data_IF_104637683993
#
_entry.id   IF_104637683993
#
_cell.length_a   1.000
_cell.length_b   1.000
_cell.length_c   1.000
_cell.angle_alpha   90.00
_cell.angle_beta   90.00
_cell.angle_gamma   90.00
#
_symmetry.space_group_name_H-M   'P 1'
#
loop_
_entity.id
_entity.type
_entity.pdbx_description
1 polymer ?
#
# COMPACT_ATOMS: atom_id res chain seq x y z
N UNK A 1 17.19 -12.38 -10.81
CA UNK A 1 17.03 -12.18 -11.66
C UNK A 1 15.68 -11.02 -11.51
N UNK A 2 15.97 -9.57 -12.05
CA UNK A 2 15.38 -8.44 -11.72
C UNK A 2 13.55 -9.35 -12.31
N UNK A 3 12.97 -8.60 -11.44
CA UNK A 3 11.58 -8.84 -11.44
C UNK A 3 10.98 -7.60 -12.13
N UNK A 4 9.79 -7.74 -12.95
CA UNK A 4 8.95 -6.50 -13.68
C UNK A 4 8.21 -5.77 -12.00
N UNK A 5 7.64 -6.77 -11.95
CA UNK A 5 7.35 -5.90 -10.30
C UNK A 5 6.91 -6.61 -9.25
N UNK A 6 7.52 -6.20 -7.69
CA UNK A 6 7.26 -6.13 -7.09
C UNK A 6 6.33 -5.86 -5.81
N UNK A 7 4.90 -6.39 -5.07
CA UNK A 7 4.35 -6.23 -4.53
C UNK A 7 4.38 -6.22 -3.02
N UNK A 8 4.26 -5.47 -2.70
CA UNK A 8 4.62 -5.53 -0.94
C UNK A 8 3.16 -5.27 -0.29
N UNK A 9 3.11 -5.88 0.88
CA UNK A 9 2.13 -6.11 1.46
C UNK A 9 2.29 -6.40 3.24
N UNK A 10 1.42 -5.35 3.89
CA UNK A 10 2.07 -5.08 5.20
C UNK A 10 1.14 -5.89 5.70
N UNK A 11 1.41 -7.06 6.34
CA UNK A 11 0.57 -7.82 7.26
C UNK A 11 0.46 -7.80 8.94
N UNK A 12 -0.70 -8.02 9.75
CA UNK A 12 -0.88 -7.64 11.06
C UNK A 12 -1.96 -8.46 11.17
N UNK A 13 -2.33 -9.52 12.31
CA UNK A 13 -3.18 -10.57 12.26
C UNK A 13 -4.17 -10.73 10.77
N UNK A 14 -3.50 -11.50 9.98
CA UNK A 14 -4.09 -11.90 8.58
C UNK A 14 -3.98 -12.97 8.16
N UNK A 15 -3.81 -13.54 9.43
CA UNK A 15 -3.91 -15.40 8.99
C UNK A 15 -5.45 -15.83 7.78
N UNK A 16 -5.95 -15.01 8.07
CA UNK A 16 -7.60 -15.52 7.56
C UNK A 16 -7.80 -15.09 6.22
N UNK A 17 -6.98 -14.36 5.70
CA UNK A 17 -6.91 -13.39 4.34
C UNK A 17 -5.95 -13.20 3.87
N UNK A 18 -4.79 -13.54 3.88
CA UNK A 18 -3.46 -13.11 2.95
C UNK A 18 -3.68 -14.24 2.15
N UNK A 19 -3.64 -16.11 1.97
CA UNK A 19 -3.98 -16.29 0.94
C UNK A 19 -4.90 -16.35 0.14
N UNK A 20 -6.65 -15.60 0.60
CA UNK A 20 -6.99 -14.41 -0.49
C UNK A 20 -6.49 -13.61 -1.11
N UNK A 21 -5.82 -12.95 -0.65
CA UNK A 21 -5.57 -11.61 -1.65
C UNK A 21 -4.22 -12.00 -2.27
N UNK A 22 -3.60 -12.87 -1.97
CA UNK A 22 -2.26 -13.79 -3.09
C UNK A 22 -3.14 -14.17 -3.79
N UNK A 23 -4.24 -15.26 -4.19
CA UNK A 23 -4.95 -15.46 -5.10
C UNK A 23 -5.59 -14.63 -5.78
N UNK A 24 -5.83 -13.55 -5.45
CA UNK A 24 -6.79 -12.16 -5.97
C UNK A 24 -5.13 -11.59 -6.97
N UNK A 25 -4.40 -11.63 -6.46
CA UNK A 25 -3.02 -11.20 -7.42
C UNK A 25 -2.49 -11.70 -8.33
N UNK A 26 -2.88 -13.12 -8.09
CA UNK A 26 -2.22 -13.88 -8.98
C UNK A 26 -3.57 -14.21 -10.52
N UNK A 27 -4.33 -14.16 -9.81
CA UNK A 27 -6.00 -14.28 -10.77
C UNK A 27 -5.80 -12.77 -11.62
N UNK A 28 -5.65 -11.65 -10.88
CA UNK A 28 -5.44 -10.19 -11.87
C UNK A 28 -4.29 -10.33 -12.86
N UNK A 29 -3.14 -10.91 -12.25
CA UNK A 29 -1.87 -10.77 -13.09
C UNK A 29 -1.88 -12.38 -13.95
N UNK A 30 -2.58 -12.96 -14.02
CA UNK A 30 -2.64 -14.48 -14.67
C UNK A 30 -2.35 -13.91 -16.12
N UNK A 31 -3.28 -12.72 -16.94
CA UNK A 31 -2.88 -12.44 -18.43
C UNK A 31 -1.75 -11.16 -18.86
N UNK A 32 -1.56 -11.31 -17.59
CA UNK A 32 0.37 -10.39 -18.00
C UNK A 32 1.38 -11.10 -18.26
N UNK A 33 2.13 -10.91 -19.52
CA UNK A 33 3.26 -11.67 -19.47
C UNK A 33 4.45 -10.76 -18.67
N UNK A 34 4.64 -11.15 -17.36
CA UNK A 34 4.97 -10.10 -16.78
C UNK A 34 6.02 -11.32 -15.30
N UNK A 35 6.88 -10.83 -15.04
CA UNK A 35 7.80 -11.54 -14.17
C UNK A 35 7.45 -10.51 -12.45
N UNK A 36 6.45 -11.30 -11.57
CA UNK A 36 6.42 -10.68 -10.09
C UNK A 36 7.15 -11.65 -8.75
N UNK A 37 7.28 -10.63 -8.10
CA UNK A 37 7.38 -10.72 -6.70
C UNK A 37 6.45 -10.52 -5.47
N UNK A 38 6.37 -10.75 -4.74
CA UNK A 38 5.40 -10.81 -3.42
C UNK A 38 6.05 -11.00 -2.07
N UNK A 39 6.27 -9.76 -1.80
CA UNK A 39 6.73 -9.43 -0.35
C UNK A 39 6.07 -9.52 0.62
N UNK A 40 5.89 -10.13 1.49
CA UNK A 40 4.94 -10.47 3.04
C UNK A 40 5.55 -10.25 4.40
N UNK A 41 5.23 -9.18 4.73
CA UNK A 41 6.01 -7.81 5.83
C UNK A 41 5.11 -8.29 7.03
N UNK A 42 4.97 -9.09 8.13
CA UNK A 42 4.84 -9.22 9.54
C UNK A 42 5.28 -8.33 10.15
N UNK A 43 4.21 -7.13 10.68
CA UNK A 43 4.42 -6.15 11.46
C UNK A 43 4.30 -6.74 12.68
N UNK A 44 5.22 -7.86 13.24
CA UNK A 44 4.94 -8.26 15.02
C UNK A 44 3.65 -8.67 14.98
N UNK A 45 2.92 -9.52 14.52
CA UNK A 45 1.88 -9.93 14.53
C UNK A 45 1.67 -10.82 16.18
N UNK A 46 0.83 -10.73 17.38
CA UNK A 46 0.56 -11.11 18.47
C UNK A 46 -0.18 -12.65 17.98
N UNK A 47 -0.48 -13.16 16.92
CA UNK A 47 -0.45 -14.20 16.55
C UNK A 47 0.02 -15.28 15.33
N UNK A 48 -0.32 -16.48 14.98
CA UNK A 48 0.34 -16.98 14.08
C UNK A 48 0.51 -16.51 12.26
N UNK A 49 0.71 -15.12 12.16
CA UNK A 49 0.30 -14.57 10.95
C UNK A 49 1.86 -15.16 9.87
N UNK A 50 3.31 -14.87 11.16
CA UNK A 50 4.44 -14.92 10.01
C UNK A 50 4.55 -16.69 10.07
N UNK A 51 4.05 -17.51 10.74
CA UNK A 51 4.20 -18.94 10.59
C UNK A 51 3.65 -19.11 9.26
N UNK A 52 2.40 -18.31 8.69
CA UNK A 52 1.69 -18.55 7.65
C UNK A 52 2.40 -17.78 6.45
N UNK A 53 3.11 -17.07 7.05
CA UNK A 53 3.49 -15.86 5.77
C UNK A 53 4.95 -17.31 5.79
N UNK A 54 5.32 -17.74 6.47
CA UNK A 54 6.80 -18.32 6.40
C UNK A 54 6.77 -19.95 5.36
N UNK A 55 5.30 -20.34 5.41
CA UNK A 55 4.97 -21.57 5.03
C UNK A 55 4.61 -21.01 3.40
N UNK A 56 4.37 -19.95 3.03
CA UNK A 56 3.84 -19.48 2.01
C UNK A 56 5.11 -19.71 1.14
N UNK A 57 6.25 -18.50 1.31
CA UNK A 57 7.28 -18.41 1.14
C UNK A 57 8.22 -19.67 0.83
N UNK A 58 8.32 -20.49 1.93
CA UNK A 58 8.67 -22.11 1.85
C UNK A 58 8.03 -22.63 0.70
N UNK A 59 6.87 -22.57 -0.03
CA UNK A 59 6.11 -23.13 -1.10
C UNK A 59 6.22 -22.28 -2.81
N UNK A 60 6.71 -21.37 -2.55
CA UNK A 60 6.95 -20.50 -3.70
C UNK A 60 8.09 -19.52 -3.35
N UNK A 61 8.91 -19.59 -4.69
CA UNK A 61 9.91 -18.85 -4.82
C UNK A 61 10.02 -17.41 -5.05
N UNK A 62 8.56 -17.14 -5.40
CA UNK A 62 8.19 -15.12 -6.29
C UNK A 62 7.72 -15.04 -4.72
N UNK A 63 7.76 -15.51 -3.78
CA UNK A 63 6.67 -15.01 -2.06
C UNK A 63 8.33 -14.62 -1.34
N UNK A 64 8.40 -13.64 -0.38
CA UNK A 64 9.52 -13.41 0.39
C UNK A 64 8.43 -12.79 1.36
N UNK A 65 8.93 -13.68 2.71
CA UNK A 65 8.20 -13.41 4.06
C UNK A 65 9.48 -13.00 5.12
N UNK A 66 8.71 -11.52 5.59
CA UNK A 66 9.89 -10.68 6.54
C UNK A 66 9.14 -10.45 7.87
N UNK A 67 9.84 -11.05 8.72
CA UNK A 67 9.27 -10.89 10.00
C UNK A 67 10.16 -9.77 10.59
N UNK A 68 9.05 -8.62 11.65
CA UNK A 68 9.54 -7.42 12.00
C UNK A 68 9.73 -7.61 13.42
N UNK A 69 11.21 -7.54 14.20
CA UNK A 69 11.14 -6.95 15.42
C UNK A 69 9.88 -6.40 16.42
N UNK A 70 9.64 -5.52 15.92
CA UNK A 70 8.16 -4.61 16.70
C UNK A 70 7.51 -4.46 15.89
N UNK A 71 6.19 -4.19 16.40
CA UNK A 71 5.20 -3.02 15.43
C UNK A 71 5.65 -2.02 15.28
N UNK A 72 5.53 -1.86 14.16
CA UNK A 72 6.11 -0.25 13.32
C UNK A 72 5.09 0.20 12.99
N UNK A 73 4.18 0.03 12.34
CA UNK A 73 2.44 0.38 11.85
C UNK A 73 2.93 -0.03 10.49
N UNK A 74 1.50 -0.27 9.84
CA UNK A 74 1.59 -0.08 8.28
C UNK A 74 2.59 0.67 7.01
N UNK A 75 2.74 1.85 7.64
CA UNK A 75 3.66 2.33 6.99
C UNK A 75 5.17 1.75 6.93
N UNK A 76 5.27 1.98 8.14
CA UNK A 76 6.75 1.08 8.58
C UNK A 76 6.96 -0.57 7.98
N UNK A 77 6.01 -1.31 8.26
CA UNK A 77 6.18 -2.25 7.45
C UNK A 77 6.28 -2.11 5.83
N UNK A 78 5.48 -1.15 5.26
CA UNK A 78 5.97 -1.11 4.40
C UNK A 78 6.89 -0.52 3.35
N UNK A 79 7.74 0.47 4.07
CA UNK A 79 9.05 0.73 4.41
C UNK A 79 9.85 -0.37 4.45
N UNK A 80 9.89 -0.95 5.17
CA UNK A 80 10.56 -2.42 5.21
C UNK A 80 10.25 -3.21 4.40
N UNK A 81 9.43 -3.59 3.46
CA UNK A 81 9.24 -4.20 2.47
C UNK A 81 9.98 -3.70 1.20
N UNK A 82 10.01 -2.57 0.97
CA UNK A 82 10.60 -1.65 0.10
C UNK A 82 12.23 -1.99 0.01
N UNK A 83 12.86 -2.48 0.60
CA UNK A 83 14.15 -2.44 0.37
C UNK A 83 14.51 -3.87 0.46
N UNK A 84 13.28 -4.87 0.19
CA UNK A 84 13.53 -6.01 -0.83
C UNK A 84 12.76 -6.13 -2.27
N UNK A 85 12.44 -4.87 -2.77
CA UNK A 85 11.76 -5.32 -3.64
C UNK A 85 12.60 -4.93 -4.83
N UNK A 86 13.12 -5.87 -6.01
CA UNK A 86 13.97 -5.97 -6.96
C UNK A 86 13.00 -5.37 -8.18
N UNK A 87 11.57 -5.29 -8.29
CA UNK A 87 11.31 -5.15 -9.67
C UNK A 87 11.41 -3.57 -9.90
N UNK A 88 11.04 -3.62 -11.70
CA UNK A 88 10.92 -2.35 -12.13
C UNK A 88 10.08 -1.34 -11.62
N UNK A 89 8.96 -2.04 -11.13
CA UNK A 89 7.65 -1.56 -10.75
C UNK A 89 7.52 -1.60 -9.31
N UNK A 90 6.92 -1.19 -8.19
CA UNK A 90 7.00 -2.00 -7.23
C UNK A 90 5.42 -1.39 -6.57
N UNK A 91 3.95 -1.88 -6.56
CA UNK A 91 2.53 -2.07 -5.55
C UNK A 91 2.95 -2.25 -4.25
N UNK A 92 2.09 -1.95 -3.54
CA UNK A 92 1.60 -2.09 -1.98
C UNK A 92 0.14 -2.22 -2.32
N UNK A 93 -0.33 -3.17 -1.45
CA UNK A 93 -1.47 -3.39 -1.29
C UNK A 93 -1.76 -3.95 0.20
N UNK A 94 -3.24 -4.07 0.40
CA UNK A 94 -3.64 -4.07 1.67
C UNK A 94 -3.68 -5.54 2.21
N UNK A 95 -3.59 -6.20 3.35
CA UNK A 95 -3.75 -7.70 3.33
C UNK A 95 -5.72 -7.98 3.68
N UNK A 96 -6.50 -7.05 3.91
CA UNK A 96 -7.36 -7.21 4.56
C UNK A 96 -8.80 -7.51 3.47
N UNK A 97 -8.48 -7.56 1.62
CA UNK A 97 -9.43 -7.79 1.02
C UNK A 97 -10.07 -6.63 0.13
N UNK A 98 -9.67 -5.54 1.14
CA UNK A 98 -10.53 -3.96 0.60
C UNK A 98 -10.11 -3.33 -0.73
N UNK A 99 -8.88 -3.98 -1.21
CA UNK A 99 -8.20 -3.67 -2.16
C UNK A 99 -8.74 -4.17 -3.48
N UNK A 100 -9.36 -3.32 -4.15
CA UNK A 100 -9.51 -3.82 -5.75
C UNK A 100 -8.34 -4.11 -6.53
N UNK A 101 -7.61 -5.36 -6.33
CA UNK A 101 -6.55 -5.71 -6.62
C UNK A 101 -6.94 -5.89 -8.65
N UNK A 102 -8.01 -6.29 -8.86
CA UNK A 102 -8.42 -6.38 -10.16
C UNK A 102 -7.85 -5.41 -11.39
N UNK A 103 -7.89 -3.89 -10.63
CA UNK A 103 -6.94 -2.77 -11.50
C UNK A 103 -6.00 -3.23 -11.75
N UNK A 104 -5.05 -3.09 -10.96
CA UNK A 104 -3.30 -3.34 -10.59
C UNK A 104 -3.24 -3.57 -12.36
N UNK A 105 -3.49 -4.44 -12.95
CA UNK A 105 -3.10 -4.15 -14.63
C UNK A 105 -3.33 -2.70 -15.19
N UNK A 106 -4.32 -2.34 -15.18
CA UNK A 106 -4.78 -0.82 -15.94
C UNK A 106 -3.89 -0.12 -15.48
N UNK A 107 -3.58 -0.11 -14.09
CA UNK A 107 -2.95 0.94 -13.03
C UNK A 107 -1.10 0.62 -13.83
N UNK A 108 -0.40 -0.52 -13.67
CA UNK A 108 0.59 -0.64 -14.63
C UNK A 108 0.38 0.04 -15.57
N UNK A 109 -0.48 -0.36 -16.80
CA UNK A 109 -1.11 -0.10 -18.16
C UNK A 109 -0.42 1.41 -18.13
N UNK A 110 -1.15 2.00 -17.94
CA UNK A 110 -1.64 3.81 -16.99
C UNK A 110 -0.02 4.51 -17.30
N UNK A 111 0.41 3.40 -15.93
CA UNK A 111 1.86 4.39 -15.72
C UNK A 111 2.97 4.16 -16.79
N UNK A 112 3.08 3.03 -17.61
CA UNK A 112 3.68 2.63 -18.78
C UNK A 112 3.54 3.46 -19.91
N UNK A 113 1.67 3.82 -20.26
CA UNK A 113 1.61 4.27 -21.68
C UNK A 113 1.85 6.10 -21.46
N UNK A 114 1.56 6.16 -20.12
CA UNK A 114 1.28 7.52 -19.82
C UNK A 114 2.60 7.78 -19.63
N UNK A 115 3.72 7.51 -19.56
CA UNK A 115 5.24 7.93 -18.39
C UNK A 115 5.05 8.14 -17.82
N UNK A 116 4.07 7.70 -16.30
CA UNK A 116 4.12 8.34 -14.89
C UNK A 116 4.85 7.59 -13.98
N UNK A 117 4.90 8.88 -12.53
CA UNK A 117 6.07 8.13 -11.72
C UNK A 117 5.31 7.12 -10.84
N UNK A 118 3.99 7.14 -10.74
CA UNK A 118 2.93 6.73 -9.14
C UNK A 118 2.08 6.82 -10.32
N UNK A 119 0.61 5.93 -9.79
CA UNK A 119 -0.56 5.63 -10.32
C UNK A 119 -1.29 4.92 -8.88
N UNK A 120 -1.89 6.23 -8.81
CA UNK A 120 -2.73 5.54 -7.59
C UNK A 120 -4.54 5.31 -7.66
N UNK A 121 -5.48 4.98 -7.39
CA UNK A 121 -6.69 4.25 -7.28
C UNK A 121 -7.18 5.85 -7.02
N UNK A 122 -8.59 6.57 -7.46
CA UNK A 122 -9.37 7.23 -7.35
C UNK A 122 -10.56 6.78 -7.05
N UNK A 123 -11.20 6.20 -5.61
CA UNK A 123 -12.40 6.26 -5.34
C UNK A 123 -13.42 6.62 -5.88
N UNK A 124 -14.24 6.52 -6.47
CA UNK A 124 -15.84 7.10 -7.22
C UNK A 124 -16.80 7.20 -6.43
N UNK A 125 -17.00 5.50 -5.45
CA UNK A 125 -18.06 6.12 -4.51
C UNK A 125 -17.31 5.79 -2.69
N UNK A 126 -17.33 7.01 -2.18
CA UNK A 126 -17.41 6.80 -0.34
C UNK A 126 -18.85 6.91 0.16
N UNK A 127 -18.35 5.44 1.16
CA UNK A 127 -19.78 5.93 1.68
C UNK A 127 -19.75 6.76 2.37
N UNK A 128 -20.91 7.71 2.56
CA UNK A 128 -21.27 8.74 3.63
C UNK A 128 -20.75 8.75 5.19
N UNK A 129 -20.03 10.08 5.35
CA UNK A 129 -19.30 9.66 6.45
C UNK A 129 -20.21 10.44 7.79
N UNK A 130 -20.14 9.87 8.92
CA UNK A 130 -21.44 10.65 10.22
C UNK A 130 -21.25 12.80 9.99
N UNK A 131 -21.53 12.96 10.60
CA UNK A 131 -21.57 14.37 10.72
C UNK A 131 -20.43 15.10 11.13
N UNK A 132 -20.09 13.71 12.56
CA UNK A 132 -18.95 14.64 13.26
C UNK A 132 -17.57 14.17 12.24
N UNK A 133 -17.40 13.15 11.85
CA UNK A 133 -16.16 12.79 11.21
C UNK A 133 -16.28 13.67 9.27
N UNK A 134 -17.12 14.57 8.79
CA UNK A 134 -16.84 15.50 8.10
C UNK A 134 -16.30 16.71 8.91
N UNK A 135 -16.65 17.17 9.92
CA UNK A 135 -15.84 18.22 10.19
C UNK A 135 -14.42 17.78 10.40
N UNK A 136 -14.18 17.14 11.05
CA UNK A 136 -12.75 16.42 11.01
C UNK A 136 -11.64 16.23 10.05
N UNK A 137 -13.22 15.21 8.96
CA UNK A 137 -12.38 15.29 7.88
C UNK A 137 -12.00 16.76 7.30
N UNK A 138 -12.79 17.79 7.26
CA UNK A 138 -12.41 19.11 6.42
C UNK A 138 -11.22 19.30 6.53
N UNK A 139 -11.35 19.45 8.16
CA UNK A 139 -9.68 20.27 8.55
C UNK A 139 -8.63 19.30 8.40
N UNK A 140 -8.74 18.05 8.43
CA UNK A 140 -7.37 17.02 7.99
C UNK A 140 -7.20 17.61 7.17
N UNK A 141 -8.28 17.71 5.81
CA UNK A 141 -8.54 18.06 4.24
C UNK A 141 -7.31 19.31 4.11
N UNK A 142 -7.86 20.04 4.69
CA UNK A 142 -7.04 21.91 4.33
C UNK A 142 -5.66 21.58 5.06
N UNK A 143 -5.88 21.19 5.72
CA UNK A 143 -3.91 20.95 6.39
C UNK A 143 -3.17 20.28 5.50
N UNK A 144 -3.70 18.91 5.05
CA UNK A 144 -2.76 18.11 4.30
C UNK A 144 -2.86 18.66 3.03
N UNK A 145 -3.96 19.62 2.09
CA UNK A 145 -3.73 20.40 1.01
C UNK A 145 -2.65 21.59 1.20
N UNK A 146 -2.16 22.16 2.26
CA UNK A 146 -1.49 23.26 2.96
C UNK A 146 -0.07 22.61 3.00
N UNK A 147 0.01 21.54 3.25
CA UNK A 147 1.53 21.16 4.21
C UNK A 147 2.09 19.59 2.91
N UNK A 148 1.22 19.13 2.26
CA UNK A 148 1.45 18.13 1.17
C UNK A 148 0.53 18.45 -0.11
N UNK A 149 1.03 19.57 -1.43
CA UNK A 149 0.47 19.61 -2.13
C UNK A 149 0.18 18.47 -3.16
N UNK A 150 -1.16 17.99 -3.06
CA UNK A 150 -1.34 17.07 -3.97
C UNK A 150 -1.58 17.50 -5.83
N UNK A 151 -1.50 17.27 -7.01
CA UNK A 151 -2.11 17.53 -8.05
C UNK A 151 -3.52 17.54 -8.14
N UNK A 152 -3.93 18.50 -9.17
CA UNK A 152 -5.40 18.47 -8.79
C UNK A 152 -6.39 17.51 -9.18
N UNK A 153 -6.72 17.07 -8.22
CA UNK A 153 -8.08 15.55 -8.54
C UNK A 153 -7.25 14.53 -8.14
N UNK A 154 -5.92 14.71 -7.73
CA UNK A 154 -4.96 13.02 -7.55
C UNK A 154 -5.16 12.98 -5.63
N UNK A 155 -5.39 11.55 -5.54
CA UNK A 155 -5.69 11.47 -4.11
C UNK A 155 -4.46 9.81 -4.00
N UNK A 156 -3.50 10.14 -3.39
CA UNK A 156 -2.59 9.10 -3.21
C UNK A 156 -3.02 8.44 -2.01
N UNK A 157 -3.47 6.89 -2.35
CA UNK A 157 -3.77 5.74 -1.25
C UNK A 157 -2.51 5.01 -0.97
N UNK A 158 -2.88 4.22 0.51
CA UNK A 158 -1.73 2.83 0.29
C UNK A 158 -1.87 2.19 -0.94
N UNK A 159 -2.88 2.07 -1.52
CA UNK A 159 -2.80 0.83 -2.85
C UNK A 159 -2.49 1.81 -4.02
N UNK A 160 -0.79 1.45 -4.04
CA UNK A 160 -0.82 2.40 -5.72
C UNK A 160 0.48 1.29 -6.44
N UNK A 161 0.98 1.92 -7.25
CA UNK A 161 1.94 1.57 -8.04
C UNK A 161 2.85 2.26 -8.71
N UNK A 162 4.02 2.57 -8.40
CA UNK A 162 5.48 3.48 -8.66
C UNK A 162 6.28 2.93 -9.19
N UNK A 163 7.30 3.44 -10.34
CA UNK A 163 8.73 3.39 -11.10
C UNK A 163 9.21 2.84 -9.77
N UNK A 164 10.53 1.91 -9.83
CA UNK A 164 11.88 1.58 -8.90
C UNK A 164 12.21 3.13 -8.43
N UNK A 165 12.29 3.86 -9.13
CA UNK A 165 13.04 5.42 -8.75
C UNK A 165 12.48 6.13 -7.71
N UNK A 166 11.10 5.95 -7.83
CA UNK A 166 10.27 6.77 -6.45
C UNK A 166 10.43 6.18 -5.33
N UNK A 167 10.37 5.03 -4.99
CA UNK A 167 10.43 4.15 -4.05
C UNK A 167 12.42 4.26 -3.63
N UNK A 168 13.49 4.54 -4.31
CA UNK A 168 14.70 4.49 -3.74
C UNK A 168 14.96 5.70 -3.38
N UNK A 169 14.21 7.07 -3.97
CA UNK A 169 14.18 8.11 -3.30
C UNK A 169 13.39 8.05 -1.85
N UNK A 170 12.34 7.36 -1.68
CA UNK A 170 11.71 6.96 -0.47
C UNK A 170 12.19 6.81 0.18
N UNK A 171 13.33 5.73 0.18
CA UNK A 171 13.87 4.94 1.03
C UNK A 171 15.22 5.30 1.64
N UNK A 172 15.33 7.04 1.46
CA UNK A 172 16.50 7.68 1.90
C UNK A 172 15.43 8.20 3.12
N UNK A 173 14.52 8.38 3.35
CA UNK A 173 14.05 8.72 4.96
C UNK A 173 13.92 7.98 5.67
N UNK A 174 14.97 8.44 6.60
CA UNK A 174 15.66 8.01 7.84
C UNK A 174 14.63 8.27 9.43
N UNK A 175 14.01 9.03 9.26
CA UNK A 175 13.06 8.95 10.69
C UNK A 175 12.03 8.09 10.70
N UNK A 176 11.70 8.31 12.16
CA UNK A 176 11.59 7.01 12.59
C UNK A 176 9.88 6.48 12.33
N UNK A 177 9.04 7.92 11.89
CA UNK A 177 7.51 7.59 11.62
C UNK A 177 7.11 8.00 9.81
N UNK A 178 7.81 7.32 8.62
CA UNK A 178 7.47 7.42 7.15
C UNK A 178 5.92 7.40 7.39
N UNK A 179 5.62 8.44 6.49
CA UNK A 179 4.36 8.57 6.01
C UNK A 179 4.54 8.48 4.80
N UNK A 180 4.20 7.12 3.88
CA UNK A 180 4.63 6.38 2.56
C UNK A 180 3.41 7.50 1.52
N UNK A 181 2.54 7.62 1.75
CA UNK A 181 1.45 8.74 0.78
C UNK A 181 2.28 10.09 0.62
N UNK A 182 2.79 10.92 2.04
CA UNK A 182 3.43 11.68 1.76
C UNK A 182 4.93 11.78 1.34
N UNK A 183 5.31 10.97 1.93
CA UNK A 183 6.53 10.56 1.00
C UNK A 183 6.97 10.74 -0.79
N UNK A 184 5.62 10.20 -1.16
CA UNK A 184 5.10 9.91 -2.66
C UNK A 184 5.16 11.26 -2.90
N UNK A 185 4.50 12.42 -2.02
CA UNK A 185 4.10 13.57 -2.85
C UNK A 185 5.37 14.53 -2.98
N UNK A 186 6.15 14.41 -1.85
CA UNK A 186 7.61 14.51 -2.23
C UNK A 186 8.07 14.48 -3.08
N UNK A 187 8.39 13.09 -3.27
CA UNK A 187 9.40 12.53 -4.40
C UNK A 187 8.40 13.05 -6.21
N UNK A 188 7.56 13.00 -6.57
CA UNK A 188 6.93 13.55 -7.14
C UNK A 188 5.77 14.03 -7.30
N UNK A 189 5.46 14.68 -8.18
CA UNK A 189 3.99 15.01 -8.67
C UNK A 189 3.30 14.32 -10.40
N UNK A 190 4.33 13.40 -10.59
CA UNK A 190 3.70 13.14 -11.89
C UNK A 190 2.86 12.07 -11.70
N UNK A 191 1.80 12.24 -10.92
CA UNK A 191 1.16 10.96 -10.68
C UNK A 191 -0.43 11.06 -11.46
N UNK A 192 -0.82 9.85 -11.70
CA UNK A 192 -1.79 9.43 -12.40
C UNK A 192 -3.02 8.39 -11.51
N UNK A 193 -4.24 8.61 -11.79
CA UNK A 193 -5.40 8.22 -11.24
C UNK A 193 -5.65 6.78 -12.18
N UNK A 194 -6.41 6.09 -11.73
CA UNK A 194 -7.45 4.75 -12.25
C UNK A 194 -8.89 4.61 -11.23
N UNK A 195 -9.95 5.00 -12.03
CA UNK A 195 -11.14 4.80 -11.05
C UNK A 195 -11.24 3.22 -10.33
N UNK A 196 -11.35 3.70 -9.02
CA UNK A 196 -11.72 2.20 -8.06
C UNK A 196 -13.46 2.02 -7.23
N UNK A 197 -13.70 1.04 -7.26
CA UNK A 197 -14.55 1.15 -5.99
C UNK A 197 -14.15 0.84 -5.11
N UNK A 198 -14.12 1.31 -3.32
CA UNK A 198 -13.68 0.84 -2.54
C UNK A 198 -14.88 -0.69 -2.13
N UNK A 199 -13.81 -2.04 -1.89
CA UNK A 199 -14.78 -3.43 -1.39
C UNK A 199 -14.86 -3.16 -0.03
N UNK A 200 -16.08 -4.17 0.60
CA UNK A 200 -16.20 -3.95 2.12
C UNK A 200 -14.90 -5.10 2.54
N UNK A 201 -14.68 -4.46 3.74
CA UNK A 201 -13.94 -5.63 4.26
C UNK A 201 -14.54 -7.18 4.55
N UNK A 202 -13.26 -7.92 4.09
CA UNK A 202 -14.08 -9.72 4.26
C UNK A 202 -14.01 -10.20 5.79
N UNK A 203 -12.83 -9.63 6.75
CA UNK A 203 -13.03 -9.75 8.22
C UNK A 203 -12.28 -8.70 8.42
N UNK A 204 -12.19 -8.24 9.87
CA UNK A 204 -12.00 -7.75 11.11
C UNK A 204 -12.77 -6.35 11.35
N UNK A 205 -12.40 -5.63 12.49
CA UNK A 205 -12.67 -4.04 13.29
C UNK A 205 -11.67 -3.64 12.89
N UNK A 206 -11.91 -2.16 12.14
CA UNK A 206 -10.27 -1.23 12.16
C UNK A 206 -9.71 -1.19 13.24
N UNK A 207 -8.77 -1.50 12.96
CA UNK A 207 -7.75 -1.20 13.90
C UNK A 207 -7.09 0.03 14.72
N UNK A 208 -7.83 1.17 13.93
CA UNK A 208 -7.90 2.55 14.26
C UNK A 208 -8.52 3.42 15.10
N UNK A 209 -7.86 3.49 16.21
CA UNK A 209 -8.73 4.04 17.47
C UNK A 209 -8.33 5.45 17.07
N UNK A 210 -9.21 6.37 17.35
CA UNK A 210 -8.94 8.41 17.42
C UNK A 210 -7.68 8.72 17.76
N UNK A 211 -7.40 7.66 18.81
CA UNK A 211 -5.54 7.87 19.82
C UNK A 211 -4.80 7.74 18.92
N UNK A 212 -4.73 6.71 17.90
CA UNK A 212 -3.99 5.95 16.92
C UNK A 212 -3.98 7.20 15.35
N UNK A 213 -4.87 7.71 14.97
CA UNK A 213 -5.41 8.20 14.12
C UNK A 213 -4.34 10.01 14.22
N UNK A 214 -4.87 10.53 15.60
CA UNK A 214 -4.17 11.69 16.19
C UNK A 214 -2.51 11.30 16.26
N UNK A 215 -2.05 10.36 17.03
CA UNK A 215 -0.70 10.21 16.77
C UNK A 215 -0.29 9.87 16.09
N UNK A 216 -0.86 9.16 13.92
CA UNK A 216 -0.37 9.05 13.04
C UNK A 216 -0.44 10.75 12.42
N UNK A 217 -1.56 11.04 12.79
CA UNK A 217 -1.09 12.68 12.25
C UNK A 217 -0.23 13.89 13.10
N UNK A 218 0.21 13.07 14.14
CA UNK A 218 1.33 14.23 14.76
C UNK A 218 2.53 13.03 14.86
N UNK A 219 2.85 12.40 14.10
CA UNK A 219 4.31 11.93 13.40
C UNK A 219 4.27 11.93 12.62
N UNK A 220 3.58 12.64 11.21
CA UNK A 220 3.75 12.51 10.19
C UNK A 220 4.15 14.22 9.77
N UNK A 221 4.40 14.99 10.46
CA UNK A 221 4.99 16.53 10.92
C UNK A 221 6.01 16.49 11.57
#
# INVERSE_FOLDING_TARGET
>A
MKKDLSIVIPCYCSTQNIHSVIHDIDAALADMTITYEIILVNDHSPDNTYDVLKELAESRPDIIAIDLARNCGQHGAIMAGFHYASGEFVATCEDDGQTQIEILPEMLQKLKSENLDVVSPRFTHRAQPSFTRRIFSGIAGLMRKWMLPAPDGVQVTIFFVARRFVIQEMLKYEQPYPYVTGLILRTTHNIGTVDAIQKARLNGTSGYSFKKLFSLWMNGF
#
